data_IF_697157417733
#
_entry.id   IF_697157417733
#
_cell.length_a   1.000
_cell.length_b   1.000
_cell.length_c   1.000
_cell.angle_alpha   90.00
_cell.angle_beta   90.00
_cell.angle_gamma   90.00
#
_symmetry.space_group_name_H-M   'P 1'
#
loop_
_entity.id
_entity.type
_entity.pdbx_description
1 polymer ?
#
# COMPACT_ATOMS: atom_id res chain seq x y z
N UNK A 1 2.04 9.85 2.11
CA UNK A 1 3.29 9.46 0.80
C UNK A 1 2.87 9.39 -0.73
N UNK A 2 3.24 10.11 -1.29
CA UNK A 2 3.31 10.58 -2.73
C UNK A 2 4.61 9.74 -2.84
N UNK A 3 4.89 8.25 -3.81
CA UNK A 3 5.99 7.85 -3.99
C UNK A 3 6.25 9.18 -5.13
N UNK A 4 7.39 9.06 -5.76
CA UNK A 4 8.07 9.99 -6.92
C UNK A 4 7.37 8.92 -8.03
N UNK A 5 7.27 10.16 -9.51
CA UNK A 5 6.31 9.17 -10.28
C UNK A 5 7.07 8.24 -11.07
N UNK A 6 8.62 8.61 -10.96
CA UNK A 6 9.82 8.17 -11.11
C UNK A 6 9.62 6.54 -10.22
N UNK A 7 9.24 6.45 -9.16
CA UNK A 7 9.66 5.27 -8.37
C UNK A 7 8.31 4.08 -8.94
N UNK A 8 7.29 5.19 -9.03
CA UNK A 8 6.25 4.33 -9.36
C UNK A 8 6.66 3.15 -10.66
N UNK A 9 6.54 4.13 -11.82
CA UNK A 9 7.46 3.74 -13.12
C UNK A 9 8.12 2.40 -13.15
N UNK A 10 9.24 2.83 -12.50
CA UNK A 10 10.23 1.51 -12.27
C UNK A 10 9.67 0.04 -11.66
N UNK A 11 8.84 0.51 -10.86
CA UNK A 11 8.13 -0.44 -10.14
C UNK A 11 7.14 -1.35 -10.64
N UNK A 12 6.39 -0.32 -11.98
CA UNK A 12 5.28 -1.57 -12.76
C UNK A 12 6.32 -1.90 -14.03
N UNK A 13 7.21 -1.28 -14.74
CA UNK A 13 8.03 -1.55 -15.19
C UNK A 13 9.19 -3.18 -15.22
N UNK A 14 9.32 -3.00 -13.81
CA UNK A 14 10.40 -4.15 -13.45
C UNK A 14 9.50 -5.47 -12.76
N UNK A 15 7.81 -5.38 -13.45
CA UNK A 15 7.26 -6.39 -12.89
C UNK A 15 6.78 -6.73 -11.65
N UNK A 16 7.20 -6.01 -10.41
CA UNK A 16 7.51 -6.15 -8.89
C UNK A 16 6.18 -6.38 -8.54
N UNK A 17 4.53 -6.60 -8.95
CA UNK A 17 3.83 -6.16 -8.40
C UNK A 17 3.61 -7.57 -8.90
N UNK A 18 2.87 -8.83 -7.66
CA UNK A 18 1.94 -9.77 -7.81
C UNK A 18 0.99 -9.53 -7.42
N UNK A 19 0.00 -10.21 -7.83
CA UNK A 19 -1.72 -10.65 -7.58
C UNK A 19 -2.03 -12.44 -6.70
N UNK A 20 -2.12 -12.77 -5.77
CA UNK A 20 -2.22 -13.66 -5.21
C UNK A 20 -3.48 -14.12 -5.04
N UNK A 21 -4.28 -15.10 -5.84
CA UNK A 21 -5.88 -15.12 -5.75
C UNK A 21 -5.87 -16.41 -4.66
N UNK A 22 -6.03 -16.13 -3.26
CA UNK A 22 -6.56 -17.27 -2.45
C UNK A 22 -7.40 -18.20 -2.66
N UNK A 23 -7.38 -19.21 -3.09
CA UNK A 23 -8.61 -20.54 -2.69
C UNK A 23 -9.13 -21.28 -1.55
N UNK A 24 -10.26 -21.37 -1.18
CA UNK A 24 -11.86 -21.01 -2.23
C UNK A 24 -11.98 -19.89 -2.24
N UNK A 25 -11.64 -18.71 -1.43
CA UNK A 25 -12.06 -17.91 -0.91
C UNK A 25 -12.37 -16.53 -2.17
N UNK A 26 -11.22 -16.87 -3.18
CA UNK A 26 -10.95 -15.99 -4.36
C UNK A 26 -10.43 -14.64 -3.82
N UNK A 27 -10.19 -14.27 -2.31
CA UNK A 27 -9.69 -13.38 -1.81
C UNK A 27 -8.39 -13.06 -2.67
N UNK A 28 -8.26 -11.68 -2.89
CA UNK A 28 -7.64 -11.32 -3.52
C UNK A 28 -6.04 -10.29 -2.72
N UNK A 29 -4.81 -10.77 -2.82
CA UNK A 29 -3.92 -10.00 -1.92
C UNK A 29 -2.46 -9.69 -2.79
N UNK A 30 -2.04 -8.43 -2.89
CA UNK A 30 -1.46 -8.51 -3.73
C UNK A 30 0.18 -7.52 -3.43
N UNK A 31 1.21 -8.27 -3.76
CA UNK A 31 2.50 -8.20 -3.22
C UNK A 31 3.77 -6.95 -4.03
N UNK A 32 3.96 -6.19 -3.53
CA UNK A 32 5.06 -4.66 -4.43
C UNK A 32 6.64 -5.68 -3.92
N UNK A 33 7.47 -6.29 -4.70
CA UNK A 33 8.63 -6.45 -4.21
C UNK A 33 9.37 -5.16 -4.14
N UNK A 34 9.75 -4.69 -3.39
CA UNK A 34 11.20 -3.86 -2.85
C UNK A 34 12.26 -4.32 -3.17
N UNK A 35 13.34 -3.41 -3.20
CA UNK A 35 14.89 -3.83 -3.40
C UNK A 35 15.34 -4.77 -2.24
N UNK A 36 14.79 -4.66 -1.09
CA UNK A 36 15.03 -5.44 0.13
C UNK A 36 13.82 -6.09 0.69
N UNK A 37 13.02 -6.09 0.43
CA UNK A 37 11.84 -6.05 1.48
C UNK A 37 10.75 -6.78 0.49
N UNK A 38 9.51 -7.85 0.67
CA UNK A 38 8.74 -7.71 -0.13
C UNK A 38 7.09 -7.02 1.22
N UNK A 39 6.38 -6.01 0.44
CA UNK A 39 5.30 -5.43 0.98
C UNK A 39 3.96 -5.85 0.38
N UNK A 40 2.78 -6.59 1.20
CA UNK A 40 1.49 -7.02 0.46
C UNK A 40 0.76 -5.72 0.91
N UNK A 41 -0.39 -6.11 0.48
CA UNK A 41 -1.56 -4.94 0.21
C UNK A 41 -2.74 -5.93 0.00
N UNK A 42 -3.58 -4.83 0.43
CA UNK A 42 -4.94 -5.55 0.60
C UNK A 42 -6.07 -4.20 0.15
N UNK A 43 -6.53 -3.91 -0.82
CA UNK A 43 -6.79 -2.68 -1.25
C UNK A 43 -8.33 -2.67 -0.72
N UNK A 44 -9.05 -3.89 -0.57
CA UNK A 44 -10.48 -3.78 0.17
C UNK A 44 -10.24 -3.62 1.43
N UNK A 45 -9.38 -3.74 2.21
CA UNK A 45 -9.17 -3.76 3.60
C UNK A 45 -8.32 -2.09 4.08
N UNK A 46 -8.22 -1.12 2.67
CA UNK A 46 -7.24 -0.36 3.24
C UNK A 46 -6.13 -0.35 3.84
N UNK A 47 -5.34 -1.43 3.22
CA UNK A 47 -4.31 -1.93 4.41
C UNK A 47 -2.78 -2.14 3.31
N UNK A 48 -2.01 -1.55 4.02
CA UNK A 48 -0.13 -1.99 3.23
C UNK A 48 0.81 -2.43 4.50
N UNK A 49 1.15 -3.27 4.27
CA UNK A 49 2.27 -3.87 5.20
C UNK A 49 3.21 -2.80 5.41
N UNK A 50 3.64 -1.75 4.63
CA UNK A 50 4.64 -1.33 4.62
C UNK A 50 5.12 -0.33 6.27
N UNK A 51 6.28 0.00 6.41
CA UNK A 51 6.51 0.78 7.83
C UNK A 51 5.49 1.96 7.67
N UNK A 52 5.56 2.42 6.66
CA UNK A 52 4.76 3.80 6.13
C UNK A 52 3.00 3.88 6.41
N UNK A 53 2.60 2.69 6.10
CA UNK A 53 1.37 2.56 6.54
C UNK A 53 0.82 2.92 8.08
N UNK A 54 1.96 1.91 8.73
CA UNK A 54 1.57 2.12 10.14
C UNK A 54 1.97 3.40 10.97
N UNK A 55 2.99 4.50 10.31
CA UNK A 55 3.58 5.49 11.22
C UNK A 55 2.73 6.80 10.35
N UNK A 56 2.48 6.53 9.50
CA UNK A 56 1.45 7.58 8.74
C UNK A 56 -0.30 7.91 8.83
N UNK A 57 -0.69 6.85 9.63
CA UNK A 57 -1.95 6.74 9.93
C UNK A 57 -2.33 7.46 11.69
N UNK A 58 -1.47 8.09 11.46
CA UNK A 58 -1.42 9.20 13.08
C UNK A 58 -1.98 10.93 12.54
N UNK A 59 -1.87 11.09 10.82
CA UNK A 59 -2.17 11.98 10.44
C UNK A 59 -3.09 12.51 9.72
N UNK A 60 -4.00 11.65 9.55
CA UNK A 60 -5.02 11.60 9.23
C UNK A 60 -6.49 12.07 10.06
N UNK A 61 -6.24 11.63 11.20
CA UNK A 61 -7.23 11.77 12.34
C UNK A 61 -7.24 13.21 12.84
N UNK A 62 -6.13 13.95 12.46
CA UNK A 62 -6.20 15.41 12.71
C UNK A 62 -6.52 16.24 11.45
N UNK A 63 -7.07 15.86 9.97
CA UNK A 63 -7.85 16.58 9.26
C UNK A 63 -9.27 16.85 9.24
N UNK A 64 -9.88 15.46 10.46
CA UNK A 64 -11.38 15.65 10.27
C UNK A 64 -11.77 17.01 11.66
N UNK A 65 -11.37 16.97 12.76
CA UNK A 65 -10.87 17.97 14.09
C UNK A 65 -11.07 19.91 13.20
N UNK A 66 -10.36 20.13 12.38
CA UNK A 66 -10.19 21.50 11.66
C UNK A 66 -10.79 21.94 10.52
N UNK A 67 -12.04 20.64 10.91
CA UNK A 67 -13.60 21.94 9.85
C UNK A 67 -14.48 22.05 10.44
N UNK A 68 -14.45 21.96 12.19
CA UNK A 68 -15.77 22.35 12.92
C UNK A 68 -14.42 23.18 14.05
N UNK A 69 -14.10 24.07 13.20
CA UNK A 69 -14.01 25.48 14.14
C UNK A 69 -14.15 26.56 13.07
#
# INVERSE_FOLDING_TARGET
MLMSPEKLDSTLIEKRVKLHIFQPSKRKIWTVVGVENEYWLDPELDFCSCPGYYFNKKMEKNMLSSKIT
#
